data_IF_376081533497
#
_entry.id   IF_376081533497
#
_cell.length_a   1.000
_cell.length_b   1.000
_cell.length_c   1.000
_cell.angle_alpha   90.00
_cell.angle_beta   90.00
_cell.angle_gamma   90.00
#
_symmetry.space_group_name_H-M   'P 1'
#
loop_
_entity.id
_entity.type
_entity.pdbx_description
1 polymer ?
#
# COMPACT_ATOMS: atom_id res chain seq x y z
N UNK A 1 -1.28 -15.65 -17.48
CA UNK A 1 -0.94 -13.92 -16.93
C UNK A 1 0.11 -13.78 -15.79
N UNK A 2 0.08 -12.71 -15.85
CA UNK A 2 1.51 -12.65 -14.80
C UNK A 2 2.42 -13.72 -14.45
N UNK A 3 2.66 -14.71 -15.11
CA UNK A 3 3.44 -15.90 -14.79
C UNK A 3 4.91 -15.17 -14.71
N UNK A 4 5.30 -13.85 -14.68
CA UNK A 4 6.56 -13.63 -14.11
C UNK A 4 6.57 -13.36 -12.60
N UNK A 5 6.09 -13.83 -11.70
CA UNK A 5 6.05 -13.49 -10.45
C UNK A 5 6.65 -14.62 -9.63
N UNK A 6 5.89 -15.51 -10.66
CA UNK A 6 6.20 -16.88 -9.69
C UNK A 6 8.30 -16.73 -9.01
N UNK A 7 8.36 -17.63 -7.63
CA UNK A 7 9.59 -17.26 -7.34
C UNK A 7 10.44 -15.99 -7.20
N UNK A 8 9.35 -15.09 -7.53
CA UNK A 8 9.97 -14.12 -7.07
C UNK A 8 9.85 -13.49 -5.10
N UNK A 9 10.47 -12.93 -4.75
CA UNK A 9 10.86 -12.68 -3.06
C UNK A 9 9.74 -11.07 -3.04
N UNK A 10 8.97 -11.13 -1.90
CA UNK A 10 8.03 -9.88 -2.23
C UNK A 10 8.11 -9.44 -0.26
N UNK A 11 8.44 -8.25 -0.04
CA UNK A 11 7.97 -7.49 1.37
C UNK A 11 6.99 -6.75 1.28
N UNK A 12 5.90 -7.11 2.30
CA UNK A 12 4.81 -6.06 2.38
C UNK A 12 4.49 -5.60 3.76
N UNK A 13 4.60 -4.49 3.49
CA UNK A 13 4.52 -3.61 5.03
C UNK A 13 3.04 -3.40 5.59
N UNK A 14 2.67 -3.54 6.43
CA UNK A 14 1.56 -3.06 7.39
C UNK A 14 0.74 -4.32 6.64
N UNK A 15 0.95 -5.82 6.84
CA UNK A 15 0.18 -6.46 5.65
C UNK A 15 -0.35 -7.39 6.92
N UNK A 16 -0.74 -6.99 8.15
CA UNK A 16 -1.49 -7.46 9.43
C UNK A 16 -2.98 -7.98 8.88
N UNK A 17 -3.41 -7.08 8.66
CA UNK A 17 -5.22 -6.48 8.13
C UNK A 17 -5.24 -5.81 6.53
N UNK A 18 -6.02 -5.36 6.46
CA UNK A 18 -6.67 -4.40 5.33
C UNK A 18 -6.06 -4.85 4.23
N UNK A 19 -6.18 -3.81 2.99
CA UNK A 19 -4.90 -3.83 2.13
C UNK A 19 -3.87 -4.40 1.97
N UNK A 20 -2.91 -4.02 3.08
CA UNK A 20 -1.58 -4.80 3.23
C UNK A 20 -1.72 -6.53 3.51
N UNK A 21 -2.67 -7.04 3.80
CA UNK A 21 -3.23 -8.23 3.97
C UNK A 21 -3.58 -8.92 2.53
N UNK A 22 -4.08 -7.88 2.12
CA UNK A 22 -5.16 -8.63 0.48
C UNK A 22 -3.75 -8.39 -0.43
N UNK A 23 -2.56 -7.33 -0.46
CA UNK A 23 -1.53 -7.59 -1.19
C UNK A 23 -0.77 -8.77 -0.54
N UNK A 24 -0.51 -9.37 0.11
CA UNK A 24 0.52 -9.98 0.67
C UNK A 24 -0.23 -11.51 0.43
N UNK A 25 -1.53 -11.95 0.44
CA UNK A 25 -2.36 -12.76 -0.14
C UNK A 25 -2.23 -13.11 -1.72
N UNK A 26 -2.22 -11.85 -1.91
CA UNK A 26 -2.58 -11.90 -3.74
C UNK A 26 -0.94 -12.40 -3.85
N UNK A 27 -0.33 -11.76 -3.97
CA UNK A 27 1.30 -12.20 -3.87
C UNK A 27 1.51 -13.72 -3.93
N UNK A 28 1.11 -13.95 -3.18
CA UNK A 28 1.70 -15.32 -2.57
C UNK A 28 0.78 -16.07 -3.15
N UNK A 29 -0.19 -15.56 -4.25
CA UNK A 29 -1.37 -17.27 -4.47
C UNK A 29 -1.07 -17.03 -6.16
N UNK A 30 0.28 -15.94 -6.27
CA UNK A 30 0.88 -16.16 -7.62
C UNK A 30 2.17 -16.64 -7.85
N UNK A 31 2.44 -17.32 -6.39
CA UNK A 31 3.74 -17.92 -6.33
C UNK A 31 4.96 -17.06 -5.77
N UNK A 32 4.29 -15.84 -5.21
CA UNK A 32 5.95 -15.11 -4.66
C UNK A 32 6.10 -15.82 -3.44
N UNK A 33 7.35 -15.91 -2.89
CA UNK A 33 7.94 -15.89 -1.70
C UNK A 33 7.62 -14.38 -0.83
N UNK A 34 6.54 -14.01 0.15
CA UNK A 34 6.39 -13.46 0.94
C UNK A 34 6.67 -13.43 2.77
N UNK A 35 7.46 -12.09 2.23
CA UNK A 35 7.97 -11.56 3.91
C UNK A 35 6.51 -10.65 4.65
N UNK A 36 5.51 -11.27 5.03
CA UNK A 36 4.60 -10.77 5.78
C UNK A 36 4.85 -9.59 6.77
N UNK A 37 4.99 -8.44 7.20
CA UNK A 37 6.23 -7.31 7.98
C UNK A 37 5.15 -6.55 8.59
N UNK A 38 4.44 -6.22 9.81
CA UNK A 38 3.82 -5.29 10.75
C UNK A 38 4.46 -5.02 12.45
N UNK A 39 3.82 -4.13 12.62
CA UNK A 39 4.65 -4.28 14.50
C UNK A 39 4.05 -5.24 15.17
N UNK A 40 2.89 -5.79 14.76
CA UNK A 40 2.08 -7.33 15.93
C UNK A 40 2.45 -8.52 15.19
N UNK A 41 3.90 -9.01 15.67
CA UNK A 41 3.91 -10.45 15.05
C UNK A 41 3.26 -11.51 14.88
N UNK A 42 2.52 -11.70 16.34
CA UNK A 42 1.08 -12.30 16.15
C UNK A 42 0.06 -12.64 14.94
N UNK A 43 -0.04 -11.17 14.72
CA UNK A 43 -0.78 -10.79 13.55
C UNK A 43 -0.24 -10.85 12.41
N UNK A 44 0.59 -10.63 12.20
CA UNK A 44 1.82 -11.11 10.52
C UNK A 44 2.01 -12.69 11.05
N UNK A 45 2.12 -13.21 11.61
CA UNK A 45 2.21 -15.13 11.77
C UNK A 45 0.83 -15.94 11.60
N UNK A 46 0.02 -15.17 11.55
CA UNK A 46 -1.30 -15.55 10.94
C UNK A 46 -1.83 -15.14 9.92
N UNK A 47 -1.17 -14.30 9.49
CA UNK A 47 -1.67 -13.61 7.67
C UNK A 47 -0.05 -14.65 7.18
N UNK A 48 0.66 -14.83 7.71
CA UNK A 48 1.75 -16.28 6.91
C UNK A 48 1.38 -17.53 7.34
N UNK A 49 0.44 -18.00 7.55
CA UNK A 49 0.19 -18.80 7.69
C UNK A 49 -0.87 -19.28 6.93
N UNK A 50 -2.04 -18.15 6.93
CA UNK A 50 -2.81 -18.08 5.47
C UNK A 50 -2.70 -18.38 4.32
N UNK A 51 -1.70 -17.45 3.89
CA UNK A 51 -0.83 -17.74 2.57
C UNK A 51 -0.16 -19.24 2.39
N UNK A 52 0.10 -20.03 3.80
CA UNK A 52 1.07 -21.48 3.89
C UNK A 52 -0.35 -22.06 3.38
N UNK A 53 -1.27 -22.45 4.42
CA UNK A 53 -2.03 -23.53 4.18
C UNK A 53 -2.99 -22.90 2.96
N UNK A 54 -2.95 -21.72 2.14
CA UNK A 54 -3.36 -21.77 0.84
C UNK A 54 -2.21 -22.40 -0.72
N UNK A 55 -1.05 -22.75 0.18
CA UNK A 55 0.02 -23.47 -0.78
C UNK A 55 1.16 -22.83 -1.04
N UNK A 56 0.77 -21.31 -1.04
CA UNK A 56 1.82 -19.95 -0.91
C UNK A 56 2.86 -19.92 0.22
N UNK A 57 3.77 -19.69 -0.13
CA UNK A 57 5.23 -19.74 0.59
C UNK A 57 5.09 -18.30 1.21
N UNK A 58 5.47 -18.35 2.90
CA UNK A 58 5.39 -16.92 3.69
C UNK A 58 5.99 -17.40 4.68
N UNK A 59 6.27 -15.68 5.30
CA UNK A 59 7.30 -15.93 6.88
C UNK A 59 6.71 -14.38 7.22
N UNK A 60 6.33 -14.33 8.40
CA UNK A 60 6.23 -13.08 9.34
C UNK A 60 7.64 -12.29 9.53
N UNK A 61 7.81 -11.47 9.99
CA UNK A 61 8.36 -9.89 10.45
C UNK A 61 8.28 -9.34 11.04
N UNK A 62 8.61 -9.10 12.56
CA UNK A 62 8.04 -7.58 13.32
C UNK A 62 9.31 -6.46 13.12
N UNK A 63 8.55 -5.43 12.62
CA UNK A 63 9.05 -4.63 12.31
C UNK A 63 8.19 -3.15 12.36
N UNK A 64 8.63 -2.09 13.22
CA UNK A 64 8.17 -0.70 13.18
C UNK A 64 8.99 0.14 11.95
N UNK A 65 8.25 0.09 10.55
CA UNK A 65 8.81 1.20 9.65
C UNK A 65 9.00 2.63 9.78
N UNK A 66 9.16 3.25 11.02
CA UNK A 66 9.41 4.16 11.50
C UNK A 66 10.93 4.33 11.89
N UNK A 67 11.31 2.69 12.60
CA UNK A 67 12.52 2.65 12.36
C UNK A 67 13.63 2.43 11.51
N UNK A 68 14.74 3.35 11.66
CA UNK A 68 15.86 2.55 10.73
C UNK A 68 16.42 1.26 10.53
N UNK A 69 16.96 1.06 11.53
CA UNK A 69 17.34 -0.59 12.03
C UNK A 69 16.49 -1.75 11.74
N UNK A 70 15.53 -1.08 12.07
CA UNK A 70 13.99 -2.32 11.87
C UNK A 70 13.88 -2.54 10.61
N UNK A 71 13.68 -1.31 9.69
CA UNK A 71 13.71 -2.02 8.32
C UNK A 71 14.74 -2.43 7.87
N UNK A 72 15.96 -1.47 7.87
CA UNK A 72 17.00 -2.78 7.74
C UNK A 72 17.41 -4.18 7.75
N UNK A 73 17.18 -4.11 9.32
CA UNK A 73 16.73 -6.18 9.21
C UNK A 73 15.58 -6.74 8.91
N UNK A 74 14.70 -6.02 8.47
CA UNK A 74 13.19 -6.55 7.40
C UNK A 74 14.01 -6.73 6.16
N UNK A 75 14.83 -5.78 5.41
CA UNK A 75 15.54 -6.02 4.50
C UNK A 75 16.25 -7.49 4.36
N UNK A 76 16.67 -7.27 5.34
CA UNK A 76 18.35 -8.54 5.53
C UNK A 76 17.37 -10.00 5.41
N UNK A 77 16.42 -9.66 6.21
CA UNK A 77 15.50 -10.81 6.54
C UNK A 77 14.97 -11.81 5.65
N UNK A 78 14.46 -10.61 4.18
CA UNK A 78 14.13 -11.42 2.77
C UNK A 78 14.82 -11.96 2.43
N UNK A 79 16.23 -11.25 1.70
CA UNK A 79 17.49 -11.50 1.97
C UNK A 79 17.46 -13.04 1.83
N UNK A 80 18.17 -13.35 3.56
CA UNK A 80 18.26 -14.39 4.15
C UNK A 80 17.24 -15.69 4.07
N UNK A 81 16.30 -15.23 4.34
CA UNK A 81 15.08 -16.46 3.67
C UNK A 81 14.67 -17.24 2.81
N UNK A 82 14.52 -15.95 1.78
CA UNK A 82 14.59 -16.54 0.15
C UNK A 82 15.57 -16.14 -0.66
N UNK A 83 16.67 -15.85 -0.43
CA UNK A 83 17.62 -15.77 -1.40
C UNK A 83 18.00 -14.14 -2.47
N UNK A 84 16.10 -13.27 -2.13
CA UNK A 84 16.85 -12.45 -3.48
C UNK A 84 15.63 -11.37 -2.70
N UNK A 85 15.31 -10.29 -3.08
CA UNK A 85 14.42 -9.26 -2.60
C UNK A 85 13.60 -8.82 -3.95
N UNK A 86 12.71 -8.81 -4.90
CA UNK A 86 12.40 -8.47 -5.64
C UNK A 86 11.53 -7.78 -5.78
N UNK A 87 10.37 -7.37 -4.85
CA UNK A 87 9.38 -6.84 -4.78
C UNK A 87 8.80 -5.99 -3.40
N UNK A 88 9.33 -4.63 -3.10
CA UNK A 88 8.51 -4.03 -2.24
C UNK A 88 7.16 -3.62 -2.39
N UNK A 89 6.56 -3.64 -1.39
CA UNK A 89 5.00 -3.25 -1.10
C UNK A 89 4.88 -2.20 0.27
N UNK A 90 5.35 -1.38 0.08
CA UNK A 90 5.75 0.12 1.21
C UNK A 90 3.99 0.35 1.20
N UNK A 91 2.94 -0.24 2.04
CA UNK A 91 1.67 -0.17 2.63
C UNK A 91 1.45 0.37 4.23
N UNK A 92 2.35 -0.02 4.86
CA UNK A 92 2.12 0.47 6.34
C UNK A 92 1.92 2.24 6.01
N UNK A 93 0.75 2.51 7.34
CA UNK A 93 -0.03 3.38 7.27
C UNK A 93 -0.74 3.80 8.47
N UNK A 94 -1.02 4.96 9.07
CA UNK A 94 -2.31 5.33 9.99
C UNK A 94 -2.67 6.45 9.86
N UNK A 95 -3.81 6.61 10.04
CA UNK A 95 -4.70 7.56 9.53
C UNK A 95 -5.82 7.82 10.76
N UNK A 96 -5.22 8.32 12.08
CA UNK A 96 -6.32 8.70 13.10
C UNK A 96 -7.01 10.05 12.40
N UNK A 97 -8.49 10.25 12.97
CA UNK A 97 -8.94 11.47 12.69
C UNK A 97 -8.89 13.07 14.08
N UNK A 98 -8.05 13.74 13.55
CA UNK A 98 -7.92 14.76 14.34
C UNK A 98 -7.69 15.82 13.38
N UNK A 99 -9.18 17.15 14.33
CA UNK A 99 -9.19 18.52 13.29
C UNK A 99 -8.12 19.24 13.65
N UNK A 100 -7.92 20.19 12.38
CA UNK A 100 -6.54 21.20 12.43
C UNK A 100 -6.58 21.73 13.70
N UNK A 101 -7.93 22.17 14.30
CA UNK A 101 -7.89 23.42 15.34
C UNK A 101 -7.42 22.96 16.66
N UNK A 102 -7.51 21.22 16.52
CA UNK A 102 -7.30 21.00 18.12
C UNK A 102 -5.76 19.72 17.46
N UNK A 103 -5.62 19.92 16.49
CA UNK A 103 -3.68 18.89 15.99
C UNK A 103 -2.67 19.42 16.95
N UNK A 104 -2.06 18.49 17.46
CA UNK A 104 -0.76 18.70 18.16
C UNK A 104 0.29 18.38 16.69
N UNK A 105 1.43 18.94 17.03
CA UNK A 105 2.70 18.98 16.28
C UNK A 105 3.14 17.34 16.59
N UNK A 106 3.04 16.62 17.80
CA UNK A 106 3.13 15.56 17.79
C UNK A 106 2.54 14.65 17.42
N UNK A 107 0.88 15.17 16.70
CA UNK A 107 0.01 13.87 16.32
C UNK A 107 0.34 13.92 14.84
N UNK A 108 0.77 15.28 14.15
CA UNK A 108 1.09 15.68 12.76
C UNK A 108 2.13 14.69 12.64
N UNK A 109 3.14 14.85 13.34
CA UNK A 109 4.67 14.33 13.10
C UNK A 109 4.85 12.74 13.00
N UNK A 110 3.69 11.85 14.32
CA UNK A 110 3.36 10.91 14.18
C UNK A 110 3.17 10.40 12.75
N UNK A 111 1.81 11.18 12.03
CA UNK A 111 1.33 10.21 10.76
C UNK A 111 2.40 10.56 9.71
N UNK A 112 3.35 11.88 9.68
CA UNK A 112 4.65 11.92 8.74
C UNK A 112 5.37 11.11 8.67
N UNK A 113 5.67 10.88 10.08
CA UNK A 113 7.29 9.71 10.44
C UNK A 113 6.68 7.96 10.46
N UNK A 114 5.23 7.78 10.78
CA UNK A 114 5.10 6.62 10.09
C UNK A 114 5.16 5.98 8.06
N UNK A 115 4.01 7.50 7.74
CA UNK A 115 3.54 7.01 6.43
C UNK A 115 4.35 7.88 5.30
N UNK A 116 5.60 9.02 5.95
CA UNK A 116 6.07 9.36 4.56
C UNK A 116 7.49 8.82 5.04
N UNK A 117 7.97 9.45 5.95
CA UNK A 117 9.73 8.72 6.31
C UNK A 117 9.64 7.21 6.40
N UNK A 118 8.73 6.45 6.97
CA UNK A 118 8.67 5.28 7.16
C UNK A 118 8.57 4.49 5.78
N UNK A 119 8.26 4.91 4.49
CA UNK A 119 7.88 4.29 2.89
C UNK A 119 9.31 4.94 2.60
N UNK A 120 10.05 5.75 2.69
CA UNK A 120 11.45 6.27 2.52
C UNK A 120 12.45 5.38 2.87
N UNK A 121 12.79 4.85 4.39
CA UNK A 121 13.05 4.01 5.48
C UNK A 121 12.95 2.50 4.43
N UNK A 122 11.75 2.42 4.27
CA UNK A 122 11.83 0.98 3.55
C UNK A 122 12.17 0.75 2.19
N UNK A 123 12.00 1.79 1.20
CA UNK A 123 12.75 1.92 -0.29
C UNK A 123 13.97 1.63 0.07
N UNK A 124 15.06 2.33 0.87
CA UNK A 124 15.81 2.83 1.15
C UNK A 124 16.90 1.57 1.81
N UNK A 125 16.08 0.59 2.71
CA UNK A 125 16.76 -0.44 3.31
C UNK A 125 16.76 -1.67 2.27
N UNK A 126 15.40 -1.72 1.54
CA UNK A 126 15.41 -2.70 0.49
C UNK A 126 16.10 -2.44 -1.51
N UNK A 127 16.15 -1.24 -1.25
CA UNK A 127 17.17 -0.39 -2.45
C UNK A 127 18.54 -1.33 -3.31
N UNK A 128 19.68 -1.68 -2.03
CA UNK A 128 20.51 -2.53 -2.34
C UNK A 128 20.21 -4.13 -2.90
N UNK A 129 19.37 -4.67 -2.53
CA UNK A 129 18.73 -6.32 -3.11
C UNK A 129 17.67 -5.58 -4.30
N UNK A 130 16.82 -4.69 -4.40
CA UNK A 130 15.95 -4.40 -5.23
C UNK A 130 16.98 -4.12 -6.42
N UNK A 131 18.14 -3.33 -6.62
CA UNK A 131 18.88 -2.90 -7.37
C UNK A 131 19.52 -4.73 -8.07
N UNK A 132 19.58 -5.40 -7.35
CA UNK A 132 19.80 -6.74 -7.90
C UNK A 132 19.62 -7.37 -9.05
N UNK A 133 18.05 -7.26 -8.60
CA UNK A 133 17.15 -8.05 -9.31
C UNK A 133 16.25 -7.09 -10.28
N UNK A 134 16.78 -6.02 -10.37
CA UNK A 134 15.71 -5.04 -11.59
C UNK A 134 14.52 -4.51 -10.58
N UNK A 135 14.18 -4.90 -9.84
CA UNK A 135 12.80 -4.87 -8.78
C UNK A 135 12.15 -3.88 -9.33
N UNK A 136 10.69 -4.40 -8.24
CA UNK A 136 9.75 -2.99 -8.28
C UNK A 136 9.42 -3.48 -6.97
N UNK A 137 9.19 -1.47 -7.23
CA UNK A 137 8.52 -0.94 -5.48
C UNK A 137 7.29 -0.49 -6.07
N UNK A 138 6.74 -0.80 -4.85
CA UNK A 138 4.79 -0.04 -4.91
C UNK A 138 4.30 0.43 -3.56
N UNK A 139 4.21 1.98 -3.43
CA UNK A 139 3.53 2.56 -2.77
C UNK A 139 2.00 2.36 -2.27
N UNK A 140 1.66 2.45 -1.38
CA UNK A 140 0.18 2.50 -1.13
C UNK A 140 -0.20 3.90 -0.86
N UNK A 141 -0.42 4.65 -1.42
CA UNK A 141 -0.75 6.13 -1.04
C UNK A 141 -2.61 6.51 -0.94
N UNK A 142 -3.31 7.21 -1.28
CA UNK A 142 -4.41 7.39 -1.05
C UNK A 142 -5.12 8.80 -2.40
N UNK A 143 -6.57 8.36 -2.47
CA UNK A 143 -6.87 9.71 -3.09
C UNK A 143 -6.87 10.63 -2.57
N UNK A 144 -6.95 10.33 -0.74
CA UNK A 144 -7.16 11.91 0.18
C UNK A 144 -5.70 12.14 0.22
N UNK A 145 -5.55 13.37 0.07
CA UNK A 145 -4.17 14.08 0.02
C UNK A 145 -4.06 14.58 -1.58
N UNK A 146 -3.60 13.62 -3.05
CA UNK A 146 -3.35 13.96 -3.79
C UNK A 146 -4.05 14.95 -4.45
N UNK A 147 -5.47 14.05 -4.80
CA UNK A 147 -7.25 14.46 -5.18
C UNK A 147 -7.97 14.96 -4.16
N UNK A 148 -8.18 14.22 -3.14
CA UNK A 148 -9.10 14.69 -2.29
C UNK A 148 -8.97 15.51 -1.01
N UNK A 149 -9.51 15.97 -0.24
CA UNK A 149 -9.50 16.23 1.47
C UNK A 149 -10.56 15.56 2.00
N UNK A 150 -10.77 15.23 3.51
CA UNK A 150 -11.46 14.99 4.39
C UNK A 150 -10.99 15.05 5.53
N UNK A 151 -12.27 15.92 6.19
CA UNK A 151 -12.14 16.53 7.59
C UNK A 151 -11.63 15.48 8.66
N UNK A 152 -10.61 16.46 9.73
CA UNK A 152 -9.55 15.62 10.59
C UNK A 152 -8.34 14.55 9.97
N UNK A 153 -7.82 14.60 8.56
CA UNK A 153 -6.74 14.44 8.08
C UNK A 153 -5.66 15.19 7.29
N UNK A 154 -5.64 15.87 7.66
CA UNK A 154 -4.32 17.29 7.11
C UNK A 154 -2.89 16.37 7.00
N UNK A 155 -2.99 15.78 7.90
CA UNK A 155 -1.59 14.96 7.83
C UNK A 155 -1.38 14.00 7.61
N UNK A 156 -2.44 13.12 7.18
CA UNK A 156 -2.56 12.02 6.17
C UNK A 156 -2.46 12.45 5.00
N UNK A 157 -3.34 13.72 4.70
CA UNK A 157 -3.64 13.95 2.86
C UNK A 157 -1.91 14.62 2.71
N UNK A 158 -1.47 15.13 3.78
CA UNK A 158 0.27 15.57 3.48
C UNK A 158 1.16 14.65 3.17
N UNK A 159 1.04 13.59 3.86
CA UNK A 159 1.70 12.33 4.09
C UNK A 159 1.71 11.66 2.51
N UNK A 160 0.25 11.69 2.38
CA UNK A 160 -0.19 10.67 1.49
C UNK A 160 0.16 11.79 -0.03
N UNK A 161 0.30 12.72 -0.34
CA UNK A 161 0.69 13.76 -0.97
C UNK A 161 2.18 13.84 -1.13
N UNK A 162 3.09 14.00 -0.89
CA UNK A 162 4.45 13.60 -0.19
C UNK A 162 4.92 12.15 -0.56
N UNK A 163 4.60 11.02 -0.41
CA UNK A 163 4.75 9.94 -1.52
C UNK A 163 4.58 10.08 -3.00
N UNK A 164 3.58 10.64 -3.18
CA UNK A 164 3.74 10.50 -4.61
C UNK A 164 4.85 12.11 -5.37
N UNK A 165 5.25 12.87 -4.79
CA UNK A 165 6.45 13.63 -4.80
C UNK A 165 7.86 13.18 -4.31
N UNK A 166 7.69 11.62 -3.47
CA UNK A 166 8.74 11.22 -3.15
C UNK A 166 9.09 10.30 -4.46
N UNK A 167 7.93 9.51 -4.75
CA UNK A 167 7.76 8.71 -5.76
C UNK A 167 8.47 9.23 -7.64
N UNK A 168 8.24 10.67 -7.98
CA UNK A 168 8.38 11.33 -9.34
C UNK A 168 9.98 11.02 -9.19
N UNK A 169 10.40 12.00 -7.78
CA UNK A 169 12.23 12.08 -8.01
C UNK A 169 12.70 10.57 -8.25
N UNK A 170 12.46 9.47 -7.02
CA UNK A 170 13.02 8.70 -7.27
C UNK A 170 12.91 7.70 -7.56
N UNK A 171 11.90 7.76 -8.83
CA UNK A 171 11.35 7.04 -10.52
C UNK A 171 13.12 7.46 -11.27
N UNK A 172 12.94 8.70 -10.65
CA UNK A 172 14.46 8.80 -12.07
C UNK A 172 15.37 8.84 -11.55
N UNK A 173 15.74 8.56 -10.43
CA UNK A 173 16.94 8.03 -9.78
C UNK A 173 17.93 6.31 -10.18
N UNK A 174 16.06 5.62 -10.00
CA UNK A 174 16.16 4.33 -10.01
C UNK A 174 16.30 3.97 -11.26
N UNK A 175 15.94 4.84 -12.41
CA UNK A 175 15.40 3.79 -13.50
C UNK A 175 16.86 3.39 -13.99
N UNK A 176 17.90 4.17 -14.62
CA UNK A 176 19.01 3.51 -14.81
C UNK A 176 19.48 2.12 -14.22
N UNK A 177 19.05 1.73 -12.77
CA UNK A 177 19.18 0.21 -12.23
C UNK A 177 18.25 -0.63 -12.78
N UNK A 178 16.96 -0.19 -13.83
CA UNK A 178 16.24 -0.77 -14.03
C UNK A 178 15.44 -1.19 -12.67
N UNK A 179 14.86 -0.48 -11.69
CA UNK A 179 14.33 -0.65 -10.45
C UNK A 179 13.22 0.32 -10.97
N UNK A 180 11.42 -0.21 -10.76
CA UNK A 180 10.55 0.69 -11.05
C UNK A 180 9.94 1.35 -9.65
N UNK A 181 9.29 2.35 -9.65
CA UNK A 181 8.71 3.01 -8.45
C UNK A 181 7.17 3.03 -8.71
N UNK A 182 6.13 2.83 -8.18
CA UNK A 182 4.78 3.57 -8.83
C UNK A 182 4.06 3.47 -6.86
N UNK A 183 2.83 3.97 -7.68
CA UNK A 183 1.63 4.29 -6.21
C UNK A 183 0.40 3.35 -6.85
N UNK A 184 -0.01 3.00 -5.95
CA UNK A 184 -1.56 3.16 -5.99
C UNK A 184 -2.46 3.88 -5.28
N UNK A 185 -3.62 4.20 -5.32
CA UNK A 185 -4.27 5.45 -4.80
C UNK A 185 -5.95 4.85 -4.67
N UNK A 186 -5.98 4.10 -3.27
CA UNK A 186 -7.39 3.44 -2.99
C UNK A 186 -8.11 4.98 -2.82
N UNK A 187 -9.72 4.48 -2.94
CA UNK A 187 -10.69 5.16 -3.03
C UNK A 187 -11.30 4.52 -1.45
N UNK A 188 -12.49 4.51 -1.21
CA UNK A 188 -12.98 3.65 0.24
C UNK A 188 -13.39 1.94 -0.55
N UNK A 189 -12.35 1.49 0.45
CA UNK A 189 -12.37 -0.03 0.28
C UNK A 189 -12.89 -0.57 1.82
N UNK A 190 -13.38 -1.63 1.70
CA UNK A 190 -14.06 -2.49 2.45
C UNK A 190 -12.72 -3.35 3.19
N UNK A 191 -12.63 -2.73 4.30
CA UNK A 191 -11.62 -3.35 5.03
C UNK A 191 -12.01 -3.86 6.77
N UNK A 192 -11.54 -4.45 7.93
CA UNK A 192 -11.65 -4.73 8.74
C UNK A 192 -12.31 -3.29 9.97
N UNK A 193 -11.42 -2.00 9.56
CA UNK A 193 -11.66 -1.16 9.86
C UNK A 193 -12.74 -0.13 10.01
N UNK A 194 -13.24 -0.95 8.67
CA UNK A 194 -14.96 -0.06 8.51
C UNK A 194 -16.21 -0.75 9.20
N UNK A 195 -15.72 -2.57 10.02
CA UNK A 195 -16.77 -3.33 10.09
C UNK A 195 -17.39 -2.73 11.34
N UNK A 196 -16.73 -1.53 12.25
CA UNK A 196 -18.13 -0.47 13.43
C UNK A 196 -18.68 0.27 13.16
N UNK A 197 -18.92 1.02 11.52
CA UNK A 197 -19.01 2.09 11.39
C UNK A 197 -20.83 1.98 11.12
N UNK A 198 -21.31 0.95 11.31
CA UNK A 198 -22.87 0.29 10.90
C UNK A 198 -23.27 0.59 9.26
N UNK A 199 -24.17 -0.13 9.43
CA UNK A 199 -24.49 -0.65 7.47
C UNK A 199 -25.24 0.74 7.00
N UNK A 200 -25.78 1.99 7.62
CA UNK A 200 -25.98 3.37 7.32
C UNK A 200 -24.86 4.15 6.90
N UNK A 201 -23.95 3.89 7.41
CA UNK A 201 -22.41 4.90 6.69
C UNK A 201 -22.06 4.05 6.04
N UNK A 202 -21.69 2.56 5.89
CA UNK A 202 -21.30 1.99 4.46
C UNK A 202 -22.46 2.48 3.24
N UNK A 203 -23.40 2.78 3.57
CA UNK A 203 -24.72 3.05 2.27
C UNK A 203 -24.58 4.79 1.86
N UNK A 204 -23.97 4.93 2.90
CA UNK A 204 -23.47 7.06 2.59
C UNK A 204 -22.30 6.97 1.81
N UNK A 205 -21.45 5.98 2.34
CA UNK A 205 -19.98 5.70 1.49
C UNK A 205 -19.90 5.27 0.13
N UNK A 206 -20.91 4.15 -0.12
CA UNK A 206 -21.63 3.97 -1.20
C UNK A 206 -22.05 5.06 -2.51
N UNK A 207 -23.16 5.22 -2.06
CA UNK A 207 -23.77 6.07 -2.70
C UNK A 207 -22.81 7.27 -3.34
N UNK A 208 -21.42 7.95 -2.47
CA UNK A 208 -20.72 8.53 -3.37
C UNK A 208 -19.58 8.01 -4.53
N UNK A 209 -19.84 6.84 -4.65
CA UNK A 209 -19.04 5.57 -5.55
C UNK A 209 -20.07 5.76 -6.47
N UNK A 210 -19.52 6.20 -7.93
CA UNK A 210 -20.38 5.64 -9.15
C UNK A 210 -20.56 4.20 -9.51
N UNK A 211 -19.87 3.41 -8.89
CA UNK A 211 -19.77 2.06 -8.97
C UNK A 211 -20.52 1.33 -7.80
N UNK A 212 -21.34 2.14 -7.39
CA UNK A 212 -22.42 1.92 -5.92
C UNK A 212 -21.96 1.02 -5.08
N UNK A 213 -20.42 0.76 -4.75
CA UNK A 213 -19.91 -0.19 -4.11
C UNK A 213 -18.48 0.10 -3.26
N UNK A 214 -18.38 -0.12 -2.20
CA UNK A 214 -16.72 -0.05 -1.81
C UNK A 214 -15.82 -0.96 -2.66
N UNK A 215 -14.61 -0.66 -2.63
CA UNK A 215 -13.82 -1.24 -3.42
C UNK A 215 -13.28 -2.64 -2.39
N UNK A 216 -12.60 -3.57 -2.91
CA UNK A 216 -12.72 -5.12 -2.41
C UNK A 216 -10.82 -4.20 -1.89
N UNK A 217 -10.06 -5.16 -1.02
CA UNK A 217 -9.03 -5.20 -0.86
C UNK A 217 -8.40 -5.82 -2.35
N UNK A 218 -9.00 -6.97 -2.53
CA UNK A 218 -8.42 -7.58 -4.07
C UNK A 218 -8.11 -6.25 -5.30
N UNK A 219 -9.62 -5.78 -4.96
CA UNK A 219 -9.24 -4.48 -6.23
C UNK A 219 -8.06 -4.08 -6.28
N UNK A 220 -7.42 -3.85 -5.28
CA UNK A 220 -6.29 -3.05 -4.86
C UNK A 220 -5.17 -4.14 -5.07
N UNK A 221 -5.23 -5.08 -4.58
CA UNK A 221 -4.35 -6.17 -4.61
C UNK A 221 -3.42 -6.32 -6.41
N UNK A 222 -4.84 -6.14 -6.95
CA UNK A 222 -4.96 -6.85 -8.43
C UNK A 222 -3.84 -5.61 -9.23
N UNK A 223 -4.15 -4.03 -8.74
CA UNK A 223 -3.63 -3.43 -9.42
C UNK A 223 -1.94 -3.19 -8.37
N UNK A 224 -1.65 -3.97 -7.51
CA UNK A 224 -0.01 -3.93 -7.07
C UNK A 224 0.27 -4.74 -7.67
N UNK A 225 -0.46 -6.56 -7.73
CA UNK A 225 0.28 -7.19 -8.72
C UNK A 225 0.21 -6.58 -10.15
N UNK A 226 -0.09 -6.10 -10.73
CA UNK A 226 0.18 -5.18 -12.66
C UNK A 226 1.37 -4.81 -12.13
N UNK A 227 1.90 -3.63 -11.50
CA UNK A 227 3.09 -2.76 -11.27
C UNK A 227 4.38 -3.53 -10.65
N UNK A 228 3.81 -5.28 -9.99
CA UNK A 228 4.81 -5.62 -9.39
C UNK A 228 4.95 -6.79 -10.42
N UNK A 229 4.85 -6.70 -11.41
CA UNK A 229 4.50 -8.13 -12.81
C UNK A 229 6.03 -7.00 -13.43
N UNK A 230 5.74 -7.61 -14.63
CA UNK A 230 7.38 -7.94 -16.33
C UNK A 230 6.64 -6.93 -16.96
N UNK A 231 5.43 -6.84 -16.88
CA UNK A 231 3.86 -6.35 -17.82
C UNK A 231 4.29 -5.06 -17.45
N UNK A 232 4.53 -4.40 -16.58
CA UNK A 232 4.55 -2.68 -16.28
C UNK A 232 6.52 -2.76 -16.07
N UNK A 233 6.67 -3.17 -16.29
CA UNK A 233 8.70 -2.91 -16.58
C UNK A 233 8.78 -1.29 -17.03
N UNK A 234 7.95 -0.64 -17.65
CA UNK A 234 7.79 0.30 -18.53
C UNK A 234 7.63 1.83 -18.08
N UNK A 235 6.83 1.49 -16.78
CA UNK A 235 5.78 2.28 -16.18
C UNK A 235 6.59 2.27 -14.84
N UNK A 236 7.00 3.82 -14.64
CA UNK A 236 7.48 4.05 -13.66
C UNK A 236 7.46 5.37 -13.15
N UNK A 237 7.07 6.04 -11.56
CA UNK A 237 7.33 7.02 -11.43
C UNK A 237 5.31 7.49 -11.35
N UNK A 238 4.52 6.55 -11.94
CA UNK A 238 3.25 6.71 -11.93
C UNK A 238 2.44 6.66 -10.91
N UNK A 239 0.80 7.37 -10.82
CA UNK A 239 0.29 6.64 -9.46
C UNK A 239 -1.14 5.96 -10.44
N UNK A 240 -1.88 5.28 -9.99
CA UNK A 240 -2.94 4.68 -10.04
C UNK A 240 -4.21 4.83 -9.21
N UNK A 241 -5.06 5.33 -9.88
CA UNK A 241 -6.12 5.63 -8.75
C UNK A 241 -7.36 4.36 -8.83
N UNK A 242 -7.79 3.78 -7.74
CA UNK A 242 -8.70 2.64 -7.08
C UNK A 242 -9.89 3.12 -6.90
N UNK A 243 -10.69 3.52 -6.89
CA UNK A 243 -11.79 4.35 -6.88
C UNK A 243 -13.53 4.30 -6.94
N UNK A 244 -13.36 3.53 -7.72
CA UNK A 244 -14.80 2.93 -8.59
C UNK A 244 -15.39 4.62 -9.05
N UNK A 245 -14.39 5.62 -9.35
CA UNK A 245 -14.79 6.75 -9.85
C UNK A 245 -15.69 7.43 -9.11
N UNK A 246 -15.43 7.40 -7.78
CA UNK A 246 -15.32 8.38 -6.80
C UNK A 246 -14.75 9.85 -6.82
N UNK A 247 -13.26 10.01 -7.20
CA UNK A 247 -12.91 11.26 -7.50
C UNK A 247 -13.25 11.61 -9.28
N UNK A 248 -14.31 11.20 -9.51
CA UNK A 248 -14.95 11.93 -11.17
C UNK A 248 -15.72 12.71 -11.11
N UNK A 249 -17.11 12.80 -10.13
CA UNK A 249 -17.80 13.31 -10.29
C UNK A 249 -17.76 14.79 -10.09
N UNK A 250 -18.14 15.67 -10.80
CA UNK A 250 -18.26 17.12 -10.50
C UNK A 250 -18.93 17.42 -8.71
N UNK A 251 -19.79 16.91 -8.91
CA UNK A 251 -20.51 17.17 -7.82
C UNK A 251 -21.82 15.61 -7.07
N UNK A 252 -22.24 15.73 -5.64
CA UNK A 252 -23.45 15.06 -5.59
C UNK A 252 -24.60 14.88 -6.65
N UNK A 253 -24.42 16.07 -7.30
CA UNK A 253 -25.88 16.56 -8.53
C UNK A 253 -25.23 15.30 -9.88
N UNK A 254 -24.31 15.50 -9.94
CA UNK A 254 -24.04 14.69 -11.25
C UNK A 254 -24.07 13.08 -11.07
N UNK A 255 -24.20 12.71 -9.69
CA UNK A 255 -24.07 11.33 -9.46
C UNK A 255 -26.01 11.08 -9.05
N UNK A 256 -26.97 11.86 -8.84
CA UNK A 256 -28.65 11.37 -9.00
C UNK A 256 -28.83 11.35 -10.01
N UNK A 257 -28.11 12.56 -11.29
CA UNK A 257 -28.46 12.50 -12.72
C UNK A 257 -27.96 11.14 -13.10
N UNK A 258 -27.16 10.40 -12.90
CA UNK A 258 -27.03 8.78 -13.45
C UNK A 258 -27.77 7.85 -12.82
N UNK A 259 -29.01 7.67 -11.64
CA UNK A 259 -29.81 6.84 -11.69
C UNK A 259 -31.12 7.68 -12.67
N UNK A 260 -31.31 8.54 -13.19
CA UNK A 260 -32.27 9.19 -13.95
C UNK A 260 -32.54 7.95 -15.51
#
# INVERSE_FOLDING_TARGET
MFNSLAGRTAVVTGASKGIGRGIARRLGSVGCSVLVVARSRTESESVAREITEAKGKASAFSADVSDEAETKAMAAAAVERYGSLDILCANAGIFPAVKLDVMSAAEFDSVLTTNLRGTFLSVSACLPALKQTKGRIVVTSSITGPITGYPGWSHYGASKAGQLGFIRTAAIELAPAGVTINAVMPGNIATEGLSGLGPDYIAKMESCIPMKRLGTVEDVANAVLFFASDEARYITGQALVIDGGQTLPESLIALEEMSK
#
